data_IF_879423374428
#
_entry.id   IF_879423374428
#
_cell.length_a   1.000
_cell.length_b   1.000
_cell.length_c   1.000
_cell.angle_alpha   90.00
_cell.angle_beta   90.00
_cell.angle_gamma   90.00
#
_symmetry.space_group_name_H-M   'P 1'
#
loop_
_entity.id
_entity.type
_entity.pdbx_description
1 polymer ?
#
# COMPACT_ATOMS: atom_id res chain seq x y z
N UNK A 1 5.55 -4.97 -24.52
CA UNK A 1 6.67 -3.84 -23.73
C UNK A 1 6.37 -3.57 -22.48
N UNK A 2 6.45 -4.25 -21.70
CA UNK A 2 5.48 -4.17 -20.58
C UNK A 2 5.58 -2.45 -19.64
N UNK A 3 4.97 -2.06 -19.24
CA UNK A 3 5.18 -0.65 -18.41
C UNK A 3 5.79 -0.45 -17.27
N UNK A 4 6.57 -1.41 -16.97
CA UNK A 4 7.30 -1.54 -15.85
C UNK A 4 8.51 -1.29 -16.31
N UNK A 5 9.05 -1.92 -16.89
CA UNK A 5 10.68 -1.43 -17.86
C UNK A 5 10.15 0.16 -18.04
N UNK A 6 9.66 0.45 -18.54
CA UNK A 6 9.88 2.17 -18.99
C UNK A 6 10.21 2.97 -17.31
N UNK A 7 9.67 2.72 -16.52
CA UNK A 7 10.14 3.28 -14.70
C UNK A 7 11.18 3.01 -14.77
N UNK A 8 12.18 1.93 -14.94
CA UNK A 8 13.80 1.88 -14.86
C UNK A 8 14.62 2.63 -15.47
N UNK A 9 13.99 3.65 -16.09
CA UNK A 9 14.53 4.32 -17.16
C UNK A 9 14.86 6.16 -17.06
N UNK A 10 14.71 6.25 -15.76
CA UNK A 10 14.12 7.70 -15.16
C UNK A 10 15.64 8.25 -14.20
N UNK A 11 16.66 9.27 -14.59
CA UNK A 11 18.04 9.00 -13.86
C UNK A 11 18.12 9.18 -12.53
N UNK A 12 16.85 10.39 -12.22
CA UNK A 12 17.18 10.42 -10.21
C UNK A 12 16.20 9.58 -9.49
N UNK A 13 15.75 8.84 -9.84
CA UNK A 13 14.73 7.74 -8.99
C UNK A 13 15.82 6.53 -8.56
N UNK A 14 16.90 6.17 -9.73
CA UNK A 14 17.37 5.07 -9.17
C UNK A 14 18.35 5.61 -8.11
N UNK A 15 19.18 6.44 -7.45
CA UNK A 15 19.55 7.22 -6.34
C UNK A 15 18.76 7.50 -5.12
N UNK A 16 17.70 7.00 -4.84
CA UNK A 16 17.10 6.62 -3.50
C UNK A 16 16.12 5.37 -3.88
N UNK A 17 16.12 4.78 -4.99
CA UNK A 17 15.94 3.30 -4.19
C UNK A 17 16.76 2.49 -3.98
N UNK A 18 18.47 2.44 -3.63
CA UNK A 18 19.14 1.67 -3.31
C UNK A 18 19.30 1.85 -1.65
N UNK A 19 18.50 2.75 -1.27
CA UNK A 19 18.44 3.44 -0.02
C UNK A 19 17.35 2.83 1.13
N UNK A 20 16.31 2.18 0.24
CA UNK A 20 15.23 1.42 0.84
C UNK A 20 15.31 -0.31 0.82
N UNK A 21 14.97 -0.62 1.85
CA UNK A 21 14.64 -2.02 1.56
C UNK A 21 13.38 -2.62 1.81
N UNK A 22 12.81 -3.71 1.53
CA UNK A 22 11.46 -4.12 1.62
C UNK A 22 11.73 -5.74 2.03
N UNK A 23 10.69 -6.27 3.12
CA UNK A 23 10.54 -7.59 3.36
C UNK A 23 9.22 -7.80 3.93
N UNK A 24 9.31 -9.25 4.27
CA UNK A 24 7.91 -9.92 4.87
C UNK A 24 7.78 -9.06 6.30
N UNK A 25 6.76 -8.71 6.84
CA UNK A 25 6.83 -7.91 8.30
C UNK A 25 6.26 -9.32 9.16
N UNK A 26 7.14 -8.97 10.70
CA UNK A 26 7.38 -9.49 11.45
C UNK A 26 6.43 -9.31 12.58
N UNK A 27 6.04 -9.95 14.22
CA UNK A 27 5.46 -9.65 14.54
C UNK A 27 6.50 -8.31 15.76
N UNK A 28 7.36 -7.96 15.83
CA UNK A 28 8.49 -6.97 15.96
C UNK A 28 8.04 -5.62 15.33
N UNK A 29 7.15 -5.52 13.95
CA UNK A 29 6.94 -4.43 13.19
C UNK A 29 5.87 -3.73 13.60
N UNK A 30 5.06 -4.80 14.04
CA UNK A 30 3.37 -4.41 14.30
C UNK A 30 3.18 -3.11 14.49
N UNK A 31 4.22 -2.65 15.95
CA UNK A 31 3.90 -1.10 16.68
C UNK A 31 4.19 -0.23 15.45
N UNK A 32 5.30 -0.32 14.87
CA UNK A 32 5.27 0.53 13.46
C UNK A 32 3.95 0.68 12.50
N UNK A 33 4.21 -0.61 12.05
CA UNK A 33 2.42 -0.37 10.91
C UNK A 33 1.44 0.16 11.97
N UNK A 34 1.30 -0.01 13.18
CA UNK A 34 -0.06 0.59 14.01
C UNK A 34 0.31 2.19 13.83
N UNK A 35 1.44 2.62 14.04
CA UNK A 35 2.01 3.97 14.19
C UNK A 35 1.80 4.77 12.83
N UNK A 36 2.21 4.11 11.61
CA UNK A 36 1.37 4.19 10.03
C UNK A 36 0.39 4.41 10.12
N UNK A 37 -0.63 3.83 9.89
CA UNK A 37 -1.70 3.65 9.98
C UNK A 37 -2.56 4.35 10.72
N UNK A 38 -2.26 4.70 11.39
CA UNK A 38 -2.77 5.17 12.90
C UNK A 38 -2.99 6.60 12.40
N UNK A 39 -1.95 7.33 11.86
CA UNK A 39 -1.71 8.68 10.95
C UNK A 39 -2.17 8.85 10.74
N UNK A 40 -1.81 8.38 9.65
CA UNK A 40 -3.12 7.96 8.49
C UNK A 40 -4.49 7.92 8.68
N UNK A 41 -5.40 7.50 9.24
CA UNK A 41 -6.61 7.48 9.70
C UNK A 41 -6.83 9.01 10.69
N UNK A 42 -5.94 9.25 11.24
CA UNK A 42 -6.01 10.65 11.85
C UNK A 42 -5.97 12.12 11.19
N UNK A 43 -4.94 11.55 10.06
CA UNK A 43 -4.85 13.04 9.11
C UNK A 43 -6.07 13.16 8.09
N UNK A 44 -6.93 11.69 8.12
CA UNK A 44 -8.15 11.82 6.86
C UNK A 44 -7.59 11.42 5.69
N UNK A 45 -8.59 11.01 4.65
CA UNK A 45 -8.41 10.86 3.52
C UNK A 45 -7.23 10.15 2.85
N UNK A 46 -6.99 9.26 3.68
CA UNK A 46 -6.18 7.93 3.03
C UNK A 46 -7.11 6.76 3.75
N UNK A 47 -7.78 6.59 4.81
CA UNK A 47 -8.77 5.51 5.04
C UNK A 47 -10.03 5.84 5.17
N UNK A 48 -11.00 4.91 5.23
CA UNK A 48 -12.28 4.57 6.00
C UNK A 48 -12.55 4.21 7.26
N UNK A 49 -11.57 4.09 7.69
CA UNK A 49 -11.57 4.01 9.20
C UNK A 49 -11.34 5.42 10.29
N UNK A 50 -12.33 5.15 10.63
CA UNK A 50 -12.65 6.53 11.66
C UNK A 50 -12.39 7.00 13.33
N UNK A 51 -11.55 5.86 13.39
CA UNK A 51 -10.85 5.84 14.96
C UNK A 51 -9.72 4.65 14.46
N UNK A 52 -8.74 4.86 15.17
CA UNK A 52 -7.29 4.77 15.17
C UNK A 52 -7.37 3.01 15.44
N UNK A 53 -6.58 2.03 15.26
CA UNK A 53 -6.99 1.01 15.55
C UNK A 53 -5.61 0.70 16.82
N UNK A 54 -5.84 -0.19 17.37
CA UNK A 54 -5.36 -0.77 18.62
C UNK A 54 -3.85 -1.79 18.10
N UNK A 55 -3.00 -2.00 18.88
CA UNK A 55 -1.72 -2.71 18.70
C UNK A 55 -2.14 -4.12 18.23
N UNK A 56 -2.99 -4.64 19.27
CA UNK A 56 -3.68 -6.09 19.08
C UNK A 56 -4.89 -6.17 17.90
N UNK A 57 -5.70 -5.06 17.34
CA UNK A 57 -6.47 -4.98 16.28
C UNK A 57 -5.74 -5.48 15.20
N UNK A 58 -3.80 -4.25 14.67
CA UNK A 58 -3.25 -4.54 13.92
C UNK A 58 -2.74 -6.11 14.14
N UNK A 59 -2.36 -6.46 14.89
CA UNK A 59 -1.75 -7.71 14.87
C UNK A 59 -2.49 -8.38 14.57
N UNK A 60 -3.72 -8.52 14.90
CA UNK A 60 -4.69 -9.98 14.80
C UNK A 60 -4.70 -9.90 12.85
N UNK A 61 -4.62 -8.40 12.59
CA UNK A 61 -4.57 -7.88 10.99
C UNK A 61 -3.59 -8.78 10.01
N UNK A 62 -2.69 -8.11 11.07
CA UNK A 62 -1.08 -8.86 10.39
C UNK A 62 -0.92 -10.28 10.23
N UNK A 63 -1.19 -11.26 11.45
CA UNK A 63 -1.35 -12.61 11.88
C UNK A 63 -2.73 -13.11 10.84
N UNK A 64 -3.41 -12.31 10.23
CA UNK A 64 -4.42 -13.20 9.42
C UNK A 64 -4.07 -13.50 7.84
N UNK A 65 -3.16 -12.55 7.50
CA UNK A 65 -2.55 -13.00 6.33
C UNK A 65 -1.60 -14.10 6.30
N UNK A 66 -2.16 -14.88 5.26
CA UNK A 66 -1.34 -16.31 5.03
C UNK A 66 -0.97 -16.51 3.83
N UNK A 67 -0.27 -17.32 2.95
CA UNK A 67 0.20 -17.77 2.03
C UNK A 67 -0.95 -17.53 0.59
N UNK A 68 -1.33 -17.11 0.01
CA UNK A 68 -0.36 -16.25 -0.88
C UNK A 68 0.07 -14.83 -0.21
N UNK A 69 -1.21 -14.72 0.33
CA UNK A 69 -1.01 -13.28 1.15
C UNK A 69 0.06 -12.54 2.12
N UNK A 70 0.07 -11.72 2.16
CA UNK A 70 1.02 -10.95 2.92
C UNK A 70 1.41 -9.68 3.20
N UNK A 71 1.79 -9.24 4.70
CA UNK A 71 2.19 -8.20 4.88
C UNK A 71 3.57 -7.72 5.22
N UNK A 72 4.15 -6.19 4.17
CA UNK A 72 5.18 -6.36 4.16
C UNK A 72 5.43 -5.42 4.77
N UNK A 73 6.68 -4.50 4.79
CA UNK A 73 7.48 -3.17 5.51
C UNK A 73 8.23 -3.06 4.18
N UNK A 74 8.34 -1.17 4.37
CA UNK A 74 9.52 -0.58 3.84
C UNK A 74 10.38 0.13 4.69
N UNK A 75 11.37 -0.37 5.47
CA UNK A 75 12.68 0.40 5.40
C UNK A 75 13.52 1.28 5.08
N UNK A 76 13.85 2.14 5.68
CA UNK A 76 15.63 2.91 5.45
C UNK A 76 16.49 2.51 6.57
N UNK A 77 17.37 3.15 5.76
CA UNK A 77 18.42 2.82 7.16
C UNK A 77 19.45 4.41 7.71
N UNK A 78 19.43 4.70 8.70
CA UNK A 78 20.18 6.24 9.28
C UNK A 78 21.58 6.03 9.11
N UNK A 79 21.96 7.19 9.72
CA UNK A 79 23.26 7.17 9.25
C UNK A 79 23.98 6.48 10.17
N UNK A 80 23.60 5.80 11.36
CA UNK A 80 24.15 5.14 12.11
C UNK A 80 23.66 3.81 11.47
N UNK A 81 23.31 3.44 10.93
CA UNK A 81 22.94 1.87 10.52
C UNK A 81 21.86 1.28 10.88
N UNK A 82 20.77 2.34 11.89
CA UNK A 82 19.98 1.44 12.42
C UNK A 82 18.84 1.17 11.16
N UNK A 83 17.81 0.72 11.33
CA UNK A 83 16.97 0.35 10.72
C UNK A 83 15.53 0.97 10.54
N UNK A 84 14.85 1.93 10.44
CA UNK A 84 13.51 2.23 10.81
C UNK A 84 12.28 1.95 9.40
N UNK A 85 11.50 1.83 9.82
CA UNK A 85 10.12 1.60 8.90
C UNK A 85 9.61 2.41 8.67
N UNK A 86 9.57 2.89 7.30
CA UNK A 86 8.91 4.14 6.66
C UNK A 86 7.92 4.26 5.59
N UNK A 87 7.28 2.70 5.84
CA UNK A 87 6.23 2.44 5.04
C UNK A 87 5.83 0.86 5.64
N UNK A 88 4.23 0.51 5.20
CA UNK A 88 4.20 -0.90 4.87
C UNK A 88 3.06 -1.00 3.51
N UNK A 89 2.69 -2.13 3.51
CA UNK A 89 2.23 -2.67 2.25
C UNK A 89 1.53 -4.21 2.80
N UNK A 90 0.60 -4.75 2.15
CA UNK A 90 -0.09 -5.66 2.29
C UNK A 90 -0.85 -6.55 0.81
N UNK A 91 -0.75 -7.38 0.47
CA UNK A 91 -1.77 -7.87 -0.52
C UNK A 91 -2.79 -8.74 0.25
N UNK A 92 -3.67 -8.90 -0.01
CA UNK A 92 -5.36 -9.28 0.92
C UNK A 92 -6.47 -9.73 0.17
N UNK A 93 -6.91 -10.31 0.60
CA UNK A 93 -7.96 -11.15 -0.38
C UNK A 93 -9.07 -9.75 -0.65
N UNK A 94 -9.14 -10.05 -2.01
CA UNK A 94 -9.97 -9.40 -2.71
C UNK A 94 -11.23 -9.12 -2.31
N UNK A 95 -11.85 -10.74 -2.60
CA UNK A 95 -13.05 -11.08 -2.12
C UNK A 95 -13.25 -12.50 -1.52
N UNK A 96 -14.02 -13.08 -1.04
CA UNK A 96 -13.89 -14.33 -0.28
C UNK A 96 -14.74 -15.39 -0.77
N UNK A 97 -14.66 -16.08 -1.70
CA UNK A 97 -14.84 -16.63 -3.07
C UNK A 97 -13.89 -17.22 -3.86
N UNK A 98 -13.78 -18.58 -3.69
CA UNK A 98 -12.75 -19.10 -4.61
C UNK A 98 -12.95 -18.77 -6.02
N UNK A 99 -13.55 -18.72 -6.76
CA UNK A 99 -13.41 -17.80 -8.12
C UNK A 99 -12.86 -16.47 -8.44
N UNK A 100 -12.57 -15.98 -7.27
CA UNK A 100 -11.29 -14.74 -7.24
C UNK A 100 -10.27 -15.16 -6.83
N UNK A 101 -9.75 -16.85 -6.78
CA UNK A 101 -8.07 -16.68 -6.19
C UNK A 101 -7.17 -15.75 -7.22
N UNK A 102 -6.43 -15.51 -7.07
CA UNK A 102 -5.25 -14.82 -7.55
C UNK A 102 -5.60 -13.36 -8.13
N UNK A 103 -6.83 -13.01 -7.22
CA UNK A 103 -7.22 -11.39 -7.32
C UNK A 103 -6.62 -10.93 -6.42
N UNK A 104 -6.06 -9.58 -5.74
CA UNK A 104 -5.81 -9.40 -4.23
C UNK A 104 -5.99 -7.58 -4.41
N UNK A 105 -6.56 -7.41 -3.14
CA UNK A 105 -6.76 -6.42 -3.04
C UNK A 105 -5.03 -5.48 -2.22
N UNK A 106 -4.82 -4.56 -2.65
CA UNK A 106 -3.75 -3.65 -2.52
C UNK A 106 -3.55 -2.72 -1.05
N UNK A 107 -3.24 -2.72 -0.15
CA UNK A 107 -2.96 -1.91 0.74
C UNK A 107 -1.59 -0.92 0.88
N UNK A 108 -1.44 -0.17 1.02
CA UNK A 108 0.17 0.41 1.18
C UNK A 108 -0.06 2.14 1.70
N UNK A 109 0.68 1.91 3.05
CA UNK A 109 0.43 3.66 3.51
C UNK A 109 2.60 3.96 4.03
N UNK A 110 2.44 5.52 3.83
CA UNK A 110 4.14 5.99 3.68
C UNK A 110 3.74 6.73 5.06
N UNK A 111 4.98 6.83 5.93
CA UNK A 111 5.31 7.67 7.11
C UNK A 111 4.94 8.65 6.92
N UNK A 112 3.96 9.86 7.32
CA UNK A 112 3.89 11.22 6.59
C UNK A 112 5.01 12.02 6.36
N UNK A 113 6.54 11.68 7.64
CA UNK A 113 7.38 12.34 7.28
C UNK A 113 8.48 11.71 6.20
N UNK A 114 8.04 10.68 5.31
CA UNK A 114 8.47 9.78 4.33
C UNK A 114 7.86 10.04 2.90
N UNK A 115 7.08 10.79 2.55
CA UNK A 115 6.21 11.18 1.72
C UNK A 115 6.83 12.02 0.75
N UNK A 116 6.08 11.90 -0.67
CA UNK A 116 7.52 12.99 -1.66
C UNK A 116 8.97 12.73 -1.67
N UNK A 117 9.06 11.40 -1.41
CA UNK A 117 10.71 10.90 -1.30
C UNK A 117 10.86 10.07 -2.54
N UNK A 118 9.52 9.03 -3.00
CA UNK A 118 9.97 8.19 -3.71
C UNK A 118 9.51 7.40 -3.11
N UNK A 119 9.18 6.89 -2.10
CA UNK A 119 9.06 5.70 -0.50
C UNK A 119 7.56 4.99 -1.54
N UNK A 120 6.71 6.06 -1.78
CA UNK A 120 5.41 5.17 -2.34
C UNK A 120 5.38 4.18 -3.64
N UNK A 121 6.24 5.08 -4.63
CA UNK A 121 6.82 4.43 -5.52
C UNK A 121 7.70 3.02 -5.46
N UNK A 122 8.53 3.31 -4.83
CA UNK A 122 9.80 2.06 -4.43
C UNK A 122 8.67 0.94 -3.69
N UNK A 123 7.66 1.47 -2.47
CA UNK A 123 6.49 0.57 -1.73
C UNK A 123 5.91 -0.62 -3.15
N UNK A 124 5.12 0.34 -4.40
CA UNK A 124 4.15 -0.20 -4.88
C UNK A 124 4.52 -0.84 -5.93
N UNK A 125 6.25 -0.63 -6.46
CA UNK A 125 6.97 -1.40 -6.94
C UNK A 125 7.51 -3.01 -6.86
N UNK A 126 7.70 -2.85 -5.26
CA UNK A 126 8.10 -4.14 -4.51
C UNK A 126 6.78 -5.15 -4.40
N UNK A 127 5.58 -4.64 -4.43
CA UNK A 127 4.24 -5.10 -3.72
C UNK A 127 4.12 -5.65 -5.00
N UNK A 128 3.69 -4.96 -6.20
CA UNK A 128 3.89 -5.54 -7.90
C UNK A 128 4.45 -7.02 -7.83
N UNK A 129 6.20 -6.44 -7.71
CA UNK A 129 6.87 -7.51 -7.84
C UNK A 129 6.00 -9.20 -7.00
N UNK A 130 5.82 -9.02 -5.80
CA UNK A 130 5.29 -9.89 -5.19
C UNK A 130 4.22 -10.49 -5.54
N UNK A 131 3.15 -9.67 -6.00
CA UNK A 131 1.88 -10.16 -6.42
C UNK A 131 2.52 -11.04 -7.54
N UNK A 132 3.31 -10.77 -8.66
CA UNK A 132 3.86 -11.89 -9.36
C UNK A 132 4.54 -13.23 -9.25
N UNK A 133 5.74 -12.69 -8.08
CA UNK A 133 6.10 -13.99 -7.24
C UNK A 133 5.01 -14.81 -6.82
N UNK A 134 4.14 -14.59 -6.26
CA UNK A 134 3.04 -15.29 -5.51
C UNK A 134 1.75 -15.53 -6.72
N UNK A 135 1.83 -15.16 -8.14
CA UNK A 135 1.33 -15.66 -9.04
C UNK A 135 -0.57 -15.17 -8.99
N UNK A 136 -0.17 -14.10 -8.84
CA UNK A 136 -1.41 -13.44 -8.49
C UNK A 136 -1.91 -12.58 -9.72
N UNK A 137 -2.91 -13.18 -10.91
CA UNK A 137 -3.35 -12.99 -12.00
C UNK A 137 -3.51 -11.29 -12.11
N UNK A 138 -4.79 -10.83 -11.07
CA UNK A 138 -5.21 -9.49 -10.67
C UNK A 138 -4.42 -8.40 -9.31
N UNK A 139 -4.57 -7.27 -9.60
CA UNK A 139 -4.31 -6.10 -8.70
C UNK A 139 -4.90 -5.37 -8.42
N UNK A 140 -5.66 -5.22 -7.21
CA UNK A 140 -6.97 -3.72 -7.17
C UNK A 140 -6.75 -2.95 -6.15
N UNK A 141 -7.39 -1.87 -6.46
CA UNK A 141 -6.92 -0.99 -4.93
C UNK A 141 -8.08 0.03 -4.91
N UNK A 142 -8.17 0.15 -3.87
CA UNK A 142 -9.75 0.64 -3.18
C UNK A 142 -9.09 2.20 -2.92
N UNK A 143 -9.32 3.45 -3.14
CA UNK A 143 -8.81 4.65 -2.65
C UNK A 143 -10.01 5.76 -3.00
N UNK A 144 -9.58 6.85 -1.79
CA UNK A 144 -10.78 7.91 -1.90
C UNK A 144 -10.26 8.33 -3.31
N UNK A 145 -11.61 8.91 -4.21
CA UNK A 145 -11.10 9.52 -5.29
C UNK A 145 -10.70 11.06 -5.16
N UNK A 146 -10.27 11.53 -4.44
CA UNK A 146 -9.62 12.89 -4.01
C UNK A 146 -8.14 12.71 -3.38
N UNK A 147 -7.72 11.11 -3.11
CA UNK A 147 -6.65 11.02 -2.70
C UNK A 147 -5.57 11.07 -3.80
N UNK A 148 -4.93 12.32 -4.52
CA UNK A 148 -4.37 12.89 -5.33
C UNK A 148 -2.94 12.03 -5.14
N UNK A 149 -2.09 11.49 -4.37
CA UNK A 149 -1.02 10.47 -4.05
C UNK A 149 -1.43 9.54 -4.59
N UNK A 150 -2.03 8.62 -3.97
CA UNK A 150 -2.96 7.44 -4.28
C UNK A 150 -2.71 7.34 -5.97
N UNK A 151 -4.07 7.74 -6.65
CA UNK A 151 -4.33 8.12 -7.84
C UNK A 151 -3.25 8.63 -8.28
N UNK A 152 -2.15 9.39 -8.43
CA UNK A 152 -1.04 9.49 -9.34
C UNK A 152 0.00 8.17 -9.51
N UNK A 153 0.09 7.58 -8.57
CA UNK A 153 0.63 5.77 -8.68
C UNK A 153 0.11 5.18 -9.68
N UNK A 154 -1.42 5.35 -8.93
CA UNK A 154 -2.57 4.04 -9.50
C UNK A 154 -2.40 4.31 -11.30
N UNK A 155 -2.48 5.23 -11.65
CA UNK A 155 -2.20 5.77 -12.89
C UNK A 155 -0.70 5.68 -13.76
N UNK A 156 0.55 5.86 -12.75
CA UNK A 156 1.93 5.97 -13.04
C UNK A 156 1.89 4.37 -13.24
N UNK A 157 1.36 3.37 -12.28
CA UNK A 157 1.79 2.50 -12.72
C UNK A 157 0.94 1.32 -13.64
N UNK A 158 -0.09 2.43 -14.27
CA UNK A 158 -0.87 1.68 -15.33
C UNK A 158 -2.00 0.95 -14.96
N UNK A 159 -2.62 1.17 -13.86
CA UNK A 159 -3.66 0.93 -13.64
C UNK A 159 -4.85 1.19 -14.11
N UNK A 160 -5.92 0.69 -14.35
CA UNK A 160 -7.38 1.35 -14.89
C UNK A 160 -8.43 1.16 -14.11
N UNK A 161 -8.86 2.36 -13.84
CA UNK A 161 -10.17 2.71 -12.69
C UNK A 161 -11.38 2.11 -13.37
N UNK A 162 -11.95 1.00 -12.90
CA UNK A 162 -13.37 0.53 -13.14
C UNK A 162 -14.86 1.09 -12.71
N UNK A 163 -14.62 1.57 -11.41
CA UNK A 163 -15.58 2.34 -10.57
C UNK A 163 -14.97 3.80 -9.88
N UNK A 164 -16.38 4.06 -9.91
CA UNK A 164 -17.00 5.27 -9.08
C UNK A 164 -17.62 5.27 -8.10
N UNK A 165 -17.81 5.39 -6.44
CA UNK A 165 -18.90 5.12 -6.06
C UNK A 165 -18.95 6.53 -5.37
N UNK A 166 -19.61 7.10 -5.50
CA UNK A 166 -20.29 8.67 -4.82
C UNK A 166 -20.64 8.69 -3.22
N UNK A 167 -19.91 9.31 -2.80
CA UNK A 167 -19.97 9.41 -1.30
C UNK A 167 -20.47 8.07 -0.56
N UNK A 168 -19.23 6.92 -0.60
CA UNK A 168 -19.26 5.45 -0.81
C UNK A 168 -19.39 5.91 0.98
N UNK A 169 -18.16 6.36 1.92
CA UNK A 169 -17.60 6.12 2.98
C UNK A 169 -17.05 7.82 3.69
N UNK A 170 -16.57 7.71 5.10
CA UNK A 170 -16.68 8.93 5.51
C UNK A 170 -15.54 8.41 6.50
N UNK A 171 -14.49 9.13 6.86
CA UNK A 171 -13.22 9.20 6.97
C UNK A 171 -13.45 9.95 8.66
N UNK A 172 -12.30 9.28 9.29
CA UNK A 172 -11.95 10.20 10.69
C UNK A 172 -12.42 11.76 11.07
N UNK A 173 -12.16 12.62 10.44
CA UNK A 173 -12.80 14.09 10.46
C UNK A 173 -14.01 13.98 9.69
N UNK A 174 -15.12 13.45 10.19
CA UNK A 174 -16.30 12.78 9.54
C UNK A 174 -16.61 13.62 8.05
N UNK A 175 -16.07 13.60 6.88
CA UNK A 175 -15.92 13.99 5.58
C UNK A 175 -16.63 12.48 4.92
N UNK A 176 -17.39 12.89 4.12
CA UNK A 176 -18.07 11.38 3.42
C UNK A 176 -17.13 11.88 1.98
N UNK A 177 -16.78 10.80 1.23
CA UNK A 177 -15.99 10.91 0.25
C UNK A 177 -16.59 9.85 -0.75
N UNK A 178 -16.11 10.12 -2.50
CA UNK A 178 -16.24 9.21 -3.27
C UNK A 178 -15.23 8.12 -3.20
N UNK A 179 -15.64 6.51 -3.33
CA UNK A 179 -14.72 5.86 -3.57
C UNK A 179 -13.74 5.26 -5.12
N UNK A 180 -12.96 5.17 -5.09
CA UNK A 180 -12.72 5.03 -6.44
C UNK A 180 -12.42 3.56 -6.99
N UNK A 181 -11.97 2.78 -7.74
CA UNK A 181 -12.04 1.52 -7.55
C UNK A 181 -10.77 1.27 -8.91
N UNK A 182 -9.66 0.51 -8.63
CA UNK A 182 -8.76 0.05 -9.76
C UNK A 182 -8.34 -0.89 -9.67
N UNK A 183 -7.70 -1.27 -11.13
CA UNK A 183 -7.00 -2.95 -11.38
C UNK A 183 -6.43 -2.08 -12.28
N UNK A 184 -4.96 -3.74 -12.06
CA UNK A 184 -3.95 -3.98 -12.79
C UNK A 184 -4.14 -5.38 -12.87
N UNK A 185 -4.11 -5.77 -14.74
CA UNK A 185 -3.80 -6.95 -14.99
C UNK A 185 -1.96 -7.03 -15.02
N UNK A 186 -1.62 -8.71 -14.21
CA UNK A 186 -0.41 -8.92 -13.66
C UNK A 186 0.72 -9.68 -14.57
#
# INVERSE_FOLDING_TARGET
MEPVFRLLHMPGMLKNMSEYSYRIATQNDIQAITDIYNAAVIRGGSSADITPRTYEQRKAWVESHHDPYAVFVTETADDDGERQIIGFSALSVFYDRAGYDGVTDLAYYIDPQWQGRGVGTYTLTKLLEECRKRNMRKACGIIFADNAGSIALMKRFGFTQFGLMPTAATDSTGTMRDMSYWYLDL
#
